data_IF_352898477448
#
_entry.id   IF_352898477448
#
_cell.length_a   1.000
_cell.length_b   1.000
_cell.length_c   1.000
_cell.angle_alpha   90.00
_cell.angle_beta   90.00
_cell.angle_gamma   90.00
#
_symmetry.space_group_name_H-M   'P 1'
#
loop_
_entity.id
_entity.type
_entity.pdbx_description
1 polymer ?
#
# COMPACT_ATOMS: atom_id res chain seq x y z
N UNK A 1 1.13 -13.19 8.10
CA UNK A 1 2.63 -13.80 8.99
C UNK A 1 2.13 -14.99 9.00
N UNK A 2 3.20 -15.70 8.53
CA UNK A 2 3.54 -17.49 8.39
C UNK A 2 2.75 -17.43 10.42
N UNK A 3 2.27 -18.31 10.44
CA UNK A 3 1.29 -19.04 11.90
C UNK A 3 0.18 -18.31 12.45
N UNK A 4 -0.31 -17.45 11.56
CA UNK A 4 -1.43 -16.64 11.57
C UNK A 4 -2.83 -17.67 11.80
N UNK A 5 -3.95 -17.33 13.04
CA UNK A 5 -5.23 -18.32 12.85
C UNK A 5 -6.12 -17.82 11.57
N UNK A 6 -6.42 -18.71 11.05
CA UNK A 6 -7.31 -18.43 9.30
C UNK A 6 -8.79 -18.11 9.88
N UNK A 7 -8.93 -18.35 11.15
CA UNK A 7 -10.43 -18.11 11.63
C UNK A 7 -10.63 -16.95 12.35
N UNK A 8 -9.22 -16.50 13.07
CA UNK A 8 -8.86 -15.21 13.96
C UNK A 8 -9.30 -13.88 12.23
N UNK A 9 -8.08 -14.26 11.25
CA UNK A 9 -8.36 -13.55 10.73
C UNK A 9 -9.51 -13.27 9.45
N UNK A 10 -10.24 -14.05 9.10
CA UNK A 10 -11.62 -14.49 8.70
C UNK A 10 -12.39 -13.98 9.19
N UNK A 11 -12.41 -13.83 11.03
CA UNK A 11 -13.67 -13.01 12.14
C UNK A 11 -12.94 -11.68 11.60
N UNK A 12 -12.18 -10.59 11.41
CA UNK A 12 -11.57 -9.61 11.79
C UNK A 12 -12.15 -9.05 10.25
N UNK A 13 -12.19 -9.73 9.48
CA UNK A 13 -12.21 -9.34 7.71
C UNK A 13 -13.71 -9.60 7.41
N UNK A 14 -14.56 -9.71 8.39
CA UNK A 14 -15.97 -10.39 8.41
C UNK A 14 -16.01 -11.31 7.70
N UNK A 15 -15.79 -12.26 6.90
CA UNK A 15 -15.28 -13.25 6.15
C UNK A 15 -16.51 -14.44 6.36
N UNK A 16 -17.50 -14.75 6.07
CA UNK A 16 -18.48 -15.33 7.09
C UNK A 16 -18.21 -16.90 5.75
N UNK A 17 -18.10 -18.25 6.67
CA UNK A 17 -18.26 -19.73 5.71
C UNK A 17 -18.94 -19.77 4.22
N UNK A 18 -20.50 -19.40 4.54
CA UNK A 18 -21.02 -19.02 3.14
C UNK A 18 -20.46 -18.21 1.91
N UNK A 19 -19.57 -17.64 2.31
CA UNK A 19 -18.62 -16.14 1.50
C UNK A 19 -18.06 -17.05 0.49
N UNK A 20 -17.11 -17.69 1.43
CA UNK A 20 -16.09 -18.87 0.99
C UNK A 20 -16.40 -19.49 -0.17
N UNK A 21 -17.60 -20.43 0.28
CA UNK A 21 -18.16 -20.91 -0.85
C UNK A 21 -18.67 -20.77 -1.85
N UNK A 22 -19.48 -19.60 -1.85
CA UNK A 22 -20.18 -18.58 -3.04
C UNK A 22 -18.62 -17.78 -3.92
N UNK A 23 -17.65 -17.35 -3.46
CA UNK A 23 -16.53 -17.22 -4.12
C UNK A 23 -15.83 -18.39 -4.63
N UNK A 24 -15.64 -19.43 -4.23
CA UNK A 24 -15.07 -21.09 -4.81
C UNK A 24 -16.18 -21.51 -6.21
N UNK A 25 -17.36 -21.00 -6.00
CA UNK A 25 -18.48 -21.71 -7.16
C UNK A 25 -18.51 -20.67 -8.20
N UNK A 26 -18.04 -19.20 -8.11
CA UNK A 26 -17.82 -17.68 -9.01
C UNK A 26 -16.63 -18.19 -9.52
N UNK A 27 -15.74 -18.38 -8.77
CA UNK A 27 -14.26 -18.50 -9.30
C UNK A 27 -13.84 -19.71 -10.59
N UNK A 28 -15.04 -20.61 -9.75
CA UNK A 28 -14.53 -22.03 -11.01
C UNK A 28 -15.54 -21.32 -11.98
N UNK A 29 -16.65 -20.84 -11.68
CA UNK A 29 -17.28 -20.45 -13.42
C UNK A 29 -16.53 -19.53 -13.97
N UNK A 30 -15.25 -18.69 -13.61
CA UNK A 30 -14.81 -18.08 -14.38
C UNK A 30 -13.61 -18.15 -15.12
N UNK A 31 -13.22 -19.56 -15.19
CA UNK A 31 -12.73 -20.43 -16.29
C UNK A 31 -11.16 -21.07 -15.46
N UNK A 32 -10.73 -22.56 -15.95
CA UNK A 32 -10.21 -22.69 -15.12
C UNK A 32 -8.87 -22.55 -15.92
N UNK A 33 -8.15 -21.90 -14.66
CA UNK A 33 -6.55 -20.98 -15.10
C UNK A 33 -5.86 -21.32 -13.95
N UNK A 34 -4.61 -20.81 -14.11
CA UNK A 34 -3.43 -20.25 -13.07
C UNK A 34 -3.43 -19.20 -12.55
N UNK A 35 -4.28 -19.13 -11.46
CA UNK A 35 -4.36 -17.80 -10.51
C UNK A 35 -3.03 -17.40 -10.00
N UNK A 36 -2.64 -16.37 -10.58
CA UNK A 36 -0.57 -15.98 -10.05
C UNK A 36 -1.26 -15.58 -8.72
N UNK A 37 -1.13 -15.53 -7.50
CA UNK A 37 -0.94 -15.24 -5.98
C UNK A 37 0.21 -14.77 -6.18
N UNK A 38 -0.22 -13.50 -6.17
CA UNK A 38 1.20 -12.43 -5.76
C UNK A 38 1.28 -12.40 -4.25
N UNK A 39 1.87 -12.39 -3.49
CA UNK A 39 2.12 -12.44 -2.33
C UNK A 39 3.02 -10.59 -2.14
N UNK A 40 1.97 -9.83 -1.60
CA UNK A 40 2.60 -8.37 -1.62
C UNK A 40 3.39 -8.79 -0.21
N UNK A 41 4.02 -8.25 0.59
CA UNK A 41 4.26 -8.17 1.71
C UNK A 41 3.08 -6.75 2.04
N UNK A 42 2.68 -6.96 3.75
CA UNK A 42 1.92 -5.80 4.09
C UNK A 42 2.03 -5.00 3.83
N UNK A 43 1.23 -4.07 2.91
CA UNK A 43 1.39 -2.34 3.00
C UNK A 43 2.23 -1.89 4.03
N UNK A 44 3.54 -1.53 4.09
CA UNK A 44 3.89 -0.35 4.87
C UNK A 44 2.84 0.72 5.56
N UNK A 45 2.25 0.97 5.96
CA UNK A 45 1.07 1.88 6.82
C UNK A 45 0.98 2.75 5.91
N UNK A 46 0.27 2.53 4.86
CA UNK A 46 0.59 3.84 3.61
C UNK A 46 1.04 5.04 3.74
N UNK A 47 2.28 5.54 3.25
CA UNK A 47 2.54 6.96 3.86
C UNK A 47 2.04 7.78 3.61
N UNK A 48 1.15 8.09 4.52
CA UNK A 48 0.07 9.42 4.69
C UNK A 48 -0.27 9.52 3.25
N UNK A 49 -0.97 9.30 2.64
CA UNK A 49 -0.95 9.75 1.19
C UNK A 49 -1.04 11.37 1.10
N UNK A 50 0.10 12.14 1.25
CA UNK A 50 0.31 13.45 1.27
C UNK A 50 -0.46 13.75 0.05
N UNK A 51 -1.71 14.39 0.35
CA UNK A 51 -2.40 14.85 -0.47
C UNK A 51 -2.56 16.34 -1.05
N UNK A 52 -1.91 16.22 -1.80
CA UNK A 52 -1.21 17.21 -2.29
C UNK A 52 0.05 17.40 -2.63
N UNK A 53 1.15 16.19 -2.45
CA UNK A 53 2.50 16.63 -3.19
C UNK A 53 2.77 16.59 -4.60
N UNK A 54 2.66 17.83 -5.00
CA UNK A 54 2.92 18.58 -6.30
C UNK A 54 4.75 17.80 -6.92
N UNK A 55 5.64 17.65 -6.27
CA UNK A 55 7.33 17.50 -6.43
C UNK A 55 8.01 16.59 -5.52
N UNK A 56 8.38 15.30 -6.20
CA UNK A 56 9.14 14.86 -5.36
C UNK A 56 10.33 15.01 -6.25
N UNK A 57 11.44 14.89 -5.12
CA UNK A 57 12.93 14.63 -5.46
C UNK A 57 13.82 13.75 -4.77
N UNK A 58 14.47 13.09 -5.71
CA UNK A 58 14.96 11.94 -5.16
C UNK A 58 16.95 12.07 -5.26
N UNK A 59 17.59 11.91 -3.74
CA UNK A 59 18.94 11.65 -3.51
C UNK A 59 19.11 10.61 -3.02
N UNK A 60 20.41 10.12 -3.35
CA UNK A 60 21.29 8.57 -3.30
C UNK A 60 20.66 8.35 -1.55
N UNK A 61 20.42 9.09 -0.59
CA UNK A 61 20.28 8.86 0.65
C UNK A 61 19.19 9.52 1.59
N UNK A 62 18.28 10.11 0.70
CA UNK A 62 17.01 10.81 0.75
C UNK A 62 15.50 11.09 -0.11
N UNK A 63 14.20 10.98 -0.07
CA UNK A 63 13.63 11.42 -0.78
C UNK A 63 12.67 12.79 -0.16
N UNK A 64 13.32 13.34 -0.95
CA UNK A 64 12.34 14.74 -0.16
C UNK A 64 11.09 15.46 -1.13
N UNK A 65 9.76 15.24 -0.18
CA UNK A 65 8.16 15.47 -1.02
C UNK A 65 7.96 17.06 -0.68
N UNK A 66 7.62 17.63 -1.26
CA UNK A 66 6.88 19.26 -1.21
C UNK A 66 5.74 18.93 -1.28
N UNK A 67 4.58 19.42 -0.51
CA UNK A 67 3.21 19.88 -1.39
C UNK A 67 3.13 21.09 -1.91
N UNK A 68 2.04 20.82 -2.57
CA UNK A 68 1.63 22.05 -3.27
C UNK A 68 0.78 23.52 -2.42
N UNK A 69 0.88 22.86 -1.27
CA UNK A 69 0.74 24.47 -0.29
C UNK A 69 2.27 25.18 0.33
N UNK A 70 3.93 24.23 0.07
CA UNK A 70 4.65 24.50 0.44
C UNK A 70 5.09 25.73 -0.07
N UNK A 71 5.89 27.12 0.74
CA UNK A 71 6.43 28.11 0.39
C UNK A 71 7.67 27.80 -0.81
N UNK A 72 7.67 29.07 -1.63
CA UNK A 72 9.05 28.60 -1.76
C UNK A 72 10.19 28.51 -1.33
N UNK A 73 10.42 29.50 0.11
CA UNK A 73 10.92 29.95 0.83
C UNK A 73 11.41 28.27 1.48
N UNK A 74 10.31 27.86 1.96
CA UNK A 74 10.77 26.40 2.69
C UNK A 74 11.17 25.36 2.17
N UNK A 75 10.86 25.42 0.97
CA UNK A 75 11.04 24.33 -0.04
C UNK A 75 12.55 24.56 -0.65
N UNK A 76 12.75 25.90 -0.53
CA UNK A 76 14.51 25.65 -1.21
C UNK A 76 15.04 25.71 0.16
N UNK A 77 15.02 26.15 1.25
CA UNK A 77 15.84 25.80 2.63
C UNK A 77 15.75 24.43 2.62
N UNK A 78 14.88 23.70 2.27
CA UNK A 78 15.15 21.83 3.06
C UNK A 78 15.85 21.53 1.84
N UNK A 79 15.64 21.83 0.62
CA UNK A 79 16.85 21.30 -0.32
C UNK A 79 18.20 22.09 -0.33
N UNK A 80 18.42 22.87 0.05
CA UNK A 80 19.97 23.30 0.77
C UNK A 80 20.51 22.59 1.91
N UNK A 81 19.53 22.44 2.67
CA UNK A 81 20.01 21.19 3.97
C UNK A 81 20.06 19.86 3.16
N UNK A 82 19.68 19.22 2.78
CA UNK A 82 19.83 18.07 2.66
C UNK A 82 21.06 17.92 1.32
N UNK A 83 22.25 17.41 2.28
CA UNK A 83 23.72 17.42 1.62
C UNK A 83 23.16 15.94 0.79
N UNK A 84 23.95 16.12 -0.75
CA UNK A 84 24.07 14.95 -1.66
C UNK A 84 24.88 13.57 -0.72
#
# INVERSE_FOLDING_TARGET
>A
APGANVAEISRLADVRPGQIYRWRRQLEQAGHGFAQVQVQPDPDPAPVAVAGTAIIVEFERAIVRIPAGASPGLAAAVLRSVKP
#
